data_IF_980612420497
#
_entry.id   IF_980612420497
#
_cell.length_a   1.000
_cell.length_b   1.000
_cell.length_c   1.000
_cell.angle_alpha   90.00
_cell.angle_beta   90.00
_cell.angle_gamma   90.00
#
_symmetry.space_group_name_H-M   'P 1'
#
loop_
_entity.id
_entity.type
_entity.pdbx_description
1 polymer ?
#
# COMPACT_ATOMS: atom_id res chain seq x y z
N UNK A 1 32.01 9.44 13.54
CA UNK A 1 32.01 9.77 12.08
C UNK A 1 31.11 8.52 11.62
N UNK A 2 30.02 7.89 11.58
CA UNK A 2 29.79 7.05 11.52
C UNK A 2 29.59 6.60 9.32
N UNK A 3 30.47 5.73 9.36
CA UNK A 3 31.12 6.07 7.83
C UNK A 3 29.80 4.66 7.23
N UNK A 4 29.06 5.48 6.51
CA UNK A 4 28.00 4.07 6.06
C UNK A 4 28.41 2.70 5.49
N UNK A 5 28.34 1.67 5.83
CA UNK A 5 28.37 0.76 5.12
C UNK A 5 28.00 0.54 4.13
N UNK A 6 28.29 1.06 2.62
CA UNK A 6 27.39 0.64 1.37
C UNK A 6 27.14 -1.15 1.07
N UNK A 7 26.15 -1.26 1.24
CA UNK A 7 25.57 -2.66 0.76
C UNK A 7 24.55 -2.69 0.06
N UNK A 8 25.23 -3.71 -0.83
CA UNK A 8 23.85 -4.28 -2.27
C UNK A 8 23.37 -5.12 -2.34
N UNK A 9 21.94 -5.57 -2.45
CA UNK A 9 21.64 -6.75 -2.61
C UNK A 9 21.71 -7.20 -3.88
N UNK A 10 23.03 -8.63 -3.92
CA UNK A 10 22.92 -9.56 -5.69
C UNK A 10 21.98 -10.33 -5.22
N UNK A 11 20.75 -9.87 -6.00
CA UNK A 11 19.68 -10.29 -6.59
C UNK A 11 19.67 -11.70 -7.52
N UNK A 12 19.41 -12.58 -7.83
CA UNK A 12 19.22 -13.81 -8.45
C UNK A 12 17.89 -12.97 -9.65
N UNK A 13 18.00 -13.80 -10.24
CA UNK A 13 16.39 -13.56 -11.15
C UNK A 13 15.25 -13.64 -10.83
N UNK A 14 14.82 -14.79 -10.06
CA UNK A 14 14.09 -15.21 -9.24
C UNK A 14 13.53 -13.86 -8.17
N UNK A 15 14.69 -13.57 -7.68
CA UNK A 15 14.38 -12.33 -6.30
C UNK A 15 14.00 -11.18 -6.87
N UNK A 16 15.15 -10.91 -8.11
CA UNK A 16 14.65 -9.47 -8.89
C UNK A 16 13.40 -9.75 -9.46
N UNK A 17 12.72 -10.37 -9.90
CA UNK A 17 11.39 -10.57 -10.44
C UNK A 17 10.54 -10.61 -9.13
N UNK A 18 10.50 -10.89 -7.84
CA UNK A 18 9.80 -10.96 -6.77
C UNK A 18 9.96 -9.38 -6.50
N UNK A 19 11.02 -8.94 -6.11
CA UNK A 19 11.19 -8.17 -5.70
C UNK A 19 10.49 -6.85 -6.43
N UNK A 20 10.54 -6.69 -8.05
CA UNK A 20 9.63 -5.84 -8.47
C UNK A 20 8.22 -6.34 -8.56
N UNK A 21 7.72 -7.63 -8.32
CA UNK A 21 6.52 -7.53 -8.26
C UNK A 21 6.14 -7.11 -6.89
N UNK A 22 6.62 -6.72 -5.90
CA UNK A 22 6.12 -7.01 -4.11
C UNK A 22 6.25 -4.69 -4.74
N UNK A 23 7.60 -4.68 -5.52
CA UNK A 23 7.03 -2.44 -5.20
C UNK A 23 5.80 -2.69 -6.38
N UNK A 24 5.27 -3.11 -7.01
CA UNK A 24 4.25 -3.43 -8.11
C UNK A 24 2.91 -3.81 -7.32
N UNK A 25 2.72 -3.81 -6.52
CA UNK A 25 2.19 -4.13 -4.94
C UNK A 25 1.40 -3.46 -4.06
N UNK A 26 3.28 -2.85 -3.72
CA UNK A 26 2.62 -1.77 -2.81
C UNK A 26 2.47 -0.10 -3.73
N UNK A 27 2.80 -0.03 -4.51
CA UNK A 27 2.28 1.32 -5.76
C UNK A 27 1.00 1.17 -6.06
N UNK A 28 0.53 -0.33 -6.43
CA UNK A 28 -0.81 -0.33 -6.44
C UNK A 28 -1.96 -0.05 -5.22
N UNK A 29 -1.15 -0.51 -3.85
CA UNK A 29 -1.91 -0.60 -2.79
C UNK A 29 -2.07 0.85 -1.82
N UNK A 30 -0.83 1.63 -2.66
CA UNK A 30 -1.13 3.19 -1.99
C UNK A 30 -1.81 3.89 -3.12
N UNK A 31 -1.99 3.71 -4.76
CA UNK A 31 -2.59 4.51 -5.77
C UNK A 31 -3.87 4.41 -5.41
N UNK A 32 -4.49 2.63 -5.22
CA UNK A 32 -6.31 2.25 -4.09
C UNK A 32 -6.45 3.40 -3.32
N UNK A 33 -5.68 3.10 -2.38
CA UNK A 33 -5.51 3.71 -1.01
C UNK A 33 -6.17 5.47 -1.16
N UNK A 34 -5.11 5.55 -2.14
CA UNK A 34 -5.27 7.52 -1.98
C UNK A 34 -6.25 7.47 -2.97
N UNK A 35 -6.85 7.35 -3.58
CA UNK A 35 -8.26 7.11 -4.26
C UNK A 35 -9.56 6.91 -3.24
N UNK A 36 -9.35 6.31 -2.92
CA UNK A 36 -10.66 6.08 -1.56
C UNK A 36 -10.67 7.14 -0.19
N UNK A 37 -9.39 7.38 -0.46
CA UNK A 37 -8.96 8.93 0.58
C UNK A 37 -9.45 9.55 0.81
N UNK A 38 -9.16 9.68 -1.11
CA UNK A 38 -9.37 11.37 -1.55
C UNK A 38 -11.22 11.38 -1.76
N UNK A 39 -12.19 9.79 -2.07
CA UNK A 39 -13.54 9.76 -2.46
C UNK A 39 -14.28 10.35 -1.13
N UNK A 40 -13.42 9.22 0.33
CA UNK A 40 -14.18 9.71 1.57
C UNK A 40 -13.69 11.07 1.96
N UNK A 41 -12.69 12.10 1.79
CA UNK A 41 -12.38 13.39 1.75
C UNK A 41 -13.40 14.41 1.19
N UNK A 42 -13.74 14.45 0.13
CA UNK A 42 -14.86 14.90 -0.76
C UNK A 42 -16.10 14.83 0.04
N UNK A 43 -16.82 13.28 0.18
CA UNK A 43 -17.73 12.89 1.34
C UNK A 43 -17.81 13.66 2.40
N UNK A 44 -16.74 14.52 2.82
CA UNK A 44 -16.57 15.11 4.44
C UNK A 44 -17.02 16.23 3.83
N UNK A 45 -16.40 17.34 2.62
CA UNK A 45 -16.50 18.66 2.27
C UNK A 45 -17.72 18.55 1.83
N UNK A 46 -18.55 17.79 1.31
CA UNK A 46 -19.99 17.34 0.82
C UNK A 46 -20.91 17.48 2.16
N UNK A 47 -20.51 17.49 3.41
CA UNK A 47 -20.91 17.25 4.68
C UNK A 47 -21.79 15.46 4.46
N UNK A 48 -21.71 14.66 3.74
CA UNK A 48 -22.24 13.27 3.53
C UNK A 48 -21.51 12.38 4.29
N UNK A 49 -20.25 12.85 5.20
CA UNK A 49 -19.77 12.04 6.19
C UNK A 49 -18.99 12.62 6.99
N UNK A 50 -18.97 12.49 8.16
CA UNK A 50 -18.21 13.24 9.68
C UNK A 50 -16.80 12.25 9.81
N UNK A 51 -16.47 11.02 9.59
CA UNK A 51 -15.13 10.48 9.73
C UNK A 51 -14.03 10.93 9.36
N UNK A 52 -12.88 11.40 9.39
CA UNK A 52 -12.02 11.66 8.35
C UNK A 52 -11.58 9.99 8.23
N UNK A 53 -11.25 9.62 6.78
CA UNK A 53 -10.57 8.69 6.04
C UNK A 53 -9.68 8.20 7.29
N UNK A 54 -9.33 6.52 7.10
CA UNK A 54 -8.54 6.00 7.96
C UNK A 54 -7.47 5.35 7.37
N UNK A 55 -6.24 4.89 7.45
CA UNK A 55 -5.54 4.05 6.17
C UNK A 55 -5.93 2.48 7.15
N UNK A 56 -5.83 2.70 8.08
CA UNK A 56 -6.31 1.42 8.72
C UNK A 56 -7.46 0.84 8.50
N UNK A 57 -9.11 1.54 8.05
CA UNK A 57 -9.76 1.25 7.29
C UNK A 57 -9.99 0.62 5.99
N UNK A 58 -9.00 1.57 5.38
CA UNK A 58 -8.54 1.58 3.68
C UNK A 58 -8.07 -0.26 3.48
N UNK A 59 -6.96 -0.59 4.55
CA UNK A 59 -6.43 -1.48 4.20
C UNK A 59 -7.01 -2.85 4.93
N UNK A 60 -8.31 -2.60 5.62
CA UNK A 60 -9.52 -3.18 5.85
C UNK A 60 -10.49 -3.81 4.29
N UNK A 61 -10.76 -2.17 4.11
CA UNK A 61 -11.68 -2.93 3.01
C UNK A 61 -11.00 -3.44 1.62
N UNK A 62 -10.05 -3.10 1.42
CA UNK A 62 -8.63 -3.68 0.41
C UNK A 62 -8.70 -5.16 0.54
N UNK A 63 -8.25 -5.39 2.18
CA UNK A 63 -8.18 -7.20 2.23
C UNK A 63 -9.31 -7.74 2.03
N UNK A 64 -10.49 -7.11 2.16
CA UNK A 64 -11.67 -7.76 1.89
C UNK A 64 -11.94 -8.38 0.50
N UNK A 65 -11.76 -7.28 -0.72
CA UNK A 65 -11.74 -7.74 -1.98
C UNK A 65 -10.41 -8.03 -2.43
N UNK A 66 -9.23 -8.06 -2.23
CA UNK A 66 -8.17 -8.13 -3.15
C UNK A 66 -8.03 -10.02 -3.28
N UNK A 67 -8.39 -10.73 -2.55
CA UNK A 67 -8.84 -12.05 -2.57
C UNK A 67 -8.92 -12.31 -3.95
N UNK A 68 -10.09 -11.30 -4.67
CA UNK A 68 -11.27 -12.04 -5.67
C UNK A 68 -10.64 -11.14 -6.76
N UNK A 69 -10.71 -9.51 -6.55
CA UNK A 69 -10.46 -8.67 -7.60
C UNK A 69 -9.10 -8.66 -7.56
N UNK A 70 -8.02 -8.95 -6.69
CA UNK A 70 -6.67 -8.68 -6.84
C UNK A 70 -5.26 -9.43 -6.46
N UNK A 71 -6.20 -10.88 -6.87
CA UNK A 71 -5.27 -12.28 -6.47
C UNK A 71 -4.05 -12.17 -6.50
N UNK A 72 -3.22 -11.79 -7.85
CA UNK A 72 -1.87 -11.21 -7.67
C UNK A 72 -1.06 -10.52 -6.81
N UNK A 73 -1.50 -10.15 -5.57
CA UNK A 73 -0.80 -9.45 -4.76
C UNK A 73 -1.00 -10.52 -3.69
N UNK A 74 -1.36 -11.57 -3.21
CA UNK A 74 -1.10 -13.09 -2.48
C UNK A 74 0.33 -13.71 -3.30
N UNK A 75 1.22 -13.22 -4.47
CA UNK A 75 2.13 -13.47 -4.83
C UNK A 75 3.33 -13.14 -4.32
N UNK A 76 3.17 -12.29 -3.48
CA UNK A 76 4.73 -11.68 -2.69
C UNK A 76 3.87 -11.40 -1.27
N UNK A 77 4.85 -10.92 -0.43
CA UNK A 77 5.06 -10.74 1.32
C UNK A 77 3.54 -10.06 1.09
N UNK A 78 2.53 -10.07 2.11
CA UNK A 78 1.77 -9.31 2.96
C UNK A 78 2.15 -8.00 2.94
N UNK A 79 3.17 -7.82 3.12
CA UNK A 79 3.61 -6.16 3.87
C UNK A 79 3.84 -5.01 2.64
N UNK A 80 3.79 -5.58 1.76
CA UNK A 80 3.83 -5.07 0.17
C UNK A 80 2.54 -4.41 0.14
N UNK A 81 1.46 -5.17 0.06
CA UNK A 81 -0.05 -4.52 0.37
C UNK A 81 -0.27 -3.80 1.32
N UNK A 82 0.06 -4.51 2.27
CA UNK A 82 -0.04 -3.50 4.41
C UNK A 82 0.39 -2.43 4.45
N UNK A 83 2.26 -2.16 4.09
CA UNK A 83 3.20 -0.62 4.34
C UNK A 83 2.16 0.41 3.97
N UNK A 84 1.91 0.88 2.65
CA UNK A 84 1.25 1.45 2.14
C UNK A 84 0.25 2.69 2.73
N UNK A 85 -0.80 1.75 3.33
CA UNK A 85 -1.78 2.09 4.09
C UNK A 85 -1.34 2.56 5.23
N UNK A 86 0.12 2.30 5.72
CA UNK A 86 -0.03 2.69 7.47
C UNK A 86 1.23 4.39 6.76
N UNK A 87 1.92 4.28 5.56
CA UNK A 87 2.16 5.35 5.06
C UNK A 87 0.89 6.30 4.77
N UNK A 88 0.29 6.03 3.96
CA UNK A 88 -0.87 6.97 3.80
C UNK A 88 -1.99 7.59 4.77
N UNK A 89 -1.48 6.90 6.55
CA UNK A 89 -2.48 7.40 7.68
C UNK A 89 -1.15 8.42 8.26
N UNK A 90 -0.14 8.14 7.52
CA UNK A 90 1.46 9.15 7.96
C UNK A 90 1.36 10.28 7.63
N UNK A 91 0.74 10.66 6.24
CA UNK A 91 1.02 11.23 5.18
C UNK A 91 -0.01 12.64 5.30
N UNK A 92 -1.72 12.08 6.32
CA UNK A 92 -2.58 13.21 6.32
C UNK A 92 -2.88 13.08 7.89
#
# INVERSE_FOLDING_TARGET
MKIAFKTQLLANIKQASHLARACGVARFSWNWGLAKWNEQYQEIVDGKREKKPSGLALKKALNAIKRQEFPWMYEVSKYASAQPFIFLNRAW
#
